data_IF_986899648164
#
_entry.id   IF_986899648164
#
_cell.length_a   1.000
_cell.length_b   1.000
_cell.length_c   1.000
_cell.angle_alpha   90.00
_cell.angle_beta   90.00
_cell.angle_gamma   90.00
#
_symmetry.space_group_name_H-M   'P 1'
#
loop_
_entity.id
_entity.type
_entity.pdbx_description
1 polymer ?
#
# COMPACT_ATOMS: atom_id res chain seq x y z
N UNK A 1 40.11 32.61 -25.19
CA UNK A 1 40.48 31.24 -25.34
C UNK A 1 38.94 30.70 -24.44
N UNK A 2 37.86 30.43 -24.96
CA UNK A 2 36.81 29.59 -23.98
C UNK A 2 37.25 28.73 -23.63
N UNK A 3 36.26 28.69 -22.25
CA UNK A 3 35.69 27.47 -21.37
C UNK A 3 34.28 28.03 -21.10
N UNK A 4 33.38 27.43 -22.39
CA UNK A 4 31.69 27.74 -22.06
C UNK A 4 31.33 26.64 -20.24
N UNK A 5 31.02 27.79 -19.42
CA UNK A 5 29.84 27.34 -18.32
C UNK A 5 28.74 26.97 -19.22
N UNK A 6 28.46 25.66 -18.32
CA UNK A 6 27.26 24.60 -19.01
C UNK A 6 26.80 24.47 -17.77
N UNK A 7 25.42 25.27 -16.98
CA UNK A 7 24.34 25.38 -16.44
C UNK A 7 23.63 24.45 -16.22
N UNK A 8 23.80 23.12 -15.40
CA UNK A 8 23.04 22.37 -15.64
C UNK A 8 22.11 22.13 -14.15
N UNK A 9 20.69 22.89 -14.79
CA UNK A 9 19.42 22.83 -14.22
C UNK A 9 19.36 21.14 -13.47
N UNK A 10 18.97 21.19 -12.51
CA UNK A 10 18.59 19.59 -11.68
C UNK A 10 17.29 19.61 -11.79
N UNK A 11 16.96 18.62 -12.79
CA UNK A 11 16.05 17.82 -13.46
C UNK A 11 15.01 17.35 -11.71
N UNK A 12 13.71 17.99 -11.73
CA UNK A 12 13.29 17.64 -10.22
C UNK A 12 12.16 16.49 -10.54
N UNK A 13 12.80 15.23 -10.43
CA UNK A 13 11.93 14.26 -10.73
C UNK A 13 11.04 13.76 -10.13
N UNK A 14 9.85 14.17 -9.51
CA UNK A 14 8.36 13.78 -8.74
C UNK A 14 8.66 12.10 -8.78
N UNK A 15 9.06 11.91 -7.63
CA UNK A 15 8.79 10.24 -7.39
C UNK A 15 7.32 9.90 -6.75
N UNK A 16 6.77 8.93 -7.12
CA UNK A 16 5.42 8.02 -6.83
C UNK A 16 5.91 7.16 -5.62
N UNK A 17 5.71 7.54 -4.35
CA UNK A 17 5.88 6.31 -3.03
C UNK A 17 4.51 5.89 -3.24
N UNK A 18 4.93 3.88 -3.36
CA UNK A 18 4.05 3.61 -2.91
C UNK A 18 4.11 3.12 -1.45
N UNK A 19 3.18 3.93 -0.60
CA UNK A 19 2.33 3.99 0.50
C UNK A 19 2.46 2.66 1.56
N UNK A 20 3.41 2.29 2.23
CA UNK A 20 2.85 0.90 2.64
C UNK A 20 2.46 1.82 3.88
N UNK A 21 0.87 0.94 3.90
CA UNK A 21 0.17 1.64 5.18
C UNK A 21 0.83 1.03 6.11
N UNK A 22 1.17 1.51 7.23
CA UNK A 22 1.11 1.29 8.99
C UNK A 22 0.63 2.62 9.64
N UNK A 23 -0.60 2.21 9.67
CA UNK A 23 -1.33 3.17 10.77
C UNK A 23 -1.91 4.77 10.34
N UNK A 24 -2.41 4.74 9.21
CA UNK A 24 -3.03 6.17 9.31
C UNK A 24 -3.77 6.28 9.95
N UNK A 25 -3.42 7.12 11.54
CA UNK A 25 -3.75 8.46 11.73
C UNK A 25 -3.25 9.24 10.37
N UNK A 26 -4.45 9.74 9.69
CA UNK A 26 -4.09 10.70 8.51
C UNK A 26 -2.69 11.12 8.83
N UNK A 27 -1.95 10.66 8.03
CA UNK A 27 -0.14 11.51 7.95
C UNK A 27 -0.12 12.70 8.33
N UNK A 28 -0.17 13.14 9.94
CA UNK A 28 0.29 14.79 10.35
C UNK A 28 1.62 14.69 9.27
N UNK A 29 0.55 15.64 8.59
CA UNK A 29 1.32 16.28 6.75
C UNK A 29 2.37 17.38 7.86
N UNK A 30 3.47 16.75 8.10
CA UNK A 30 4.72 16.88 8.42
C UNK A 30 4.28 18.84 8.14
N UNK A 31 4.39 19.58 8.86
CA UNK A 31 4.32 20.97 7.89
C UNK A 31 5.45 21.29 7.44
N UNK A 32 5.55 21.07 6.34
CA UNK A 32 6.74 21.34 5.44
C UNK A 32 6.58 22.48 4.81
N UNK A 33 7.51 22.99 4.62
CA UNK A 33 7.66 24.22 3.86
C UNK A 33 6.96 24.49 2.69
N UNK A 34 6.26 25.11 2.40
CA UNK A 34 5.87 24.97 0.78
C UNK A 34 6.46 25.50 -0.09
N UNK A 35 6.79 25.13 -1.04
CA UNK A 35 7.41 25.55 -2.04
C UNK A 35 6.89 26.64 -3.37
N UNK A 36 6.99 28.04 -3.50
CA UNK A 36 6.37 28.59 -4.98
C UNK A 36 6.74 28.19 -6.35
N UNK A 37 5.76 27.90 -6.85
CA UNK A 37 5.72 27.46 -8.35
C UNK A 37 5.17 28.70 -9.34
N UNK A 38 6.14 28.87 -9.96
CA UNK A 38 5.17 29.69 -11.46
C UNK A 38 4.97 28.70 -12.23
N UNK A 39 4.47 29.06 -13.67
CA UNK A 39 3.77 28.49 -14.56
C UNK A 39 4.71 27.73 -15.21
N UNK A 40 6.03 27.84 -15.65
CA UNK A 40 6.68 26.85 -16.43
C UNK A 40 7.20 25.66 -14.97
N UNK A 41 7.45 25.62 -14.21
CA UNK A 41 7.58 24.60 -13.37
C UNK A 41 6.01 23.97 -12.86
N UNK A 42 5.20 24.70 -12.96
CA UNK A 42 3.52 23.40 -12.85
C UNK A 42 3.45 23.31 -13.96
N UNK A 43 3.82 23.63 -15.34
CA UNK A 43 3.65 22.70 -16.44
C UNK A 43 4.73 21.37 -16.49
N UNK A 44 5.93 21.44 -16.21
CA UNK A 44 6.55 20.68 -16.16
C UNK A 44 6.54 19.66 -15.18
N UNK A 45 6.17 19.97 -14.21
CA UNK A 45 5.27 19.00 -12.92
C UNK A 45 4.36 17.95 -13.74
N UNK A 46 3.66 18.70 -14.00
CA UNK A 46 2.08 18.01 -14.62
C UNK A 46 2.76 16.97 -15.80
N UNK A 47 3.38 17.92 -17.02
CA UNK A 47 3.67 16.89 -17.93
C UNK A 47 4.77 15.52 -17.44
N UNK A 48 5.49 15.76 -16.22
CA UNK A 48 5.80 14.59 -15.89
C UNK A 48 5.30 13.61 -15.09
N UNK A 49 4.05 13.76 -14.33
CA UNK A 49 3.22 13.11 -13.49
C UNK A 49 2.81 12.63 -14.59
N UNK A 50 1.88 12.81 -16.19
CA UNK A 50 1.13 12.85 -16.94
C UNK A 50 1.89 11.51 -17.85
N UNK A 51 3.42 11.93 -17.74
CA UNK A 51 4.42 10.57 -18.81
C UNK A 51 4.84 9.41 -17.82
N UNK A 52 5.01 9.57 -16.32
CA UNK A 52 5.37 8.36 -15.34
C UNK A 52 3.64 7.78 -14.78
N UNK A 53 2.54 7.94 -15.09
CA UNK A 53 1.63 7.71 -14.79
C UNK A 53 0.76 6.88 -16.27
N UNK A 54 1.62 7.27 -17.56
CA UNK A 54 1.48 6.43 -18.50
C UNK A 54 2.01 5.19 -18.62
N UNK A 55 3.27 5.37 -18.06
CA UNK A 55 4.41 4.29 -18.28
C UNK A 55 4.06 3.22 -16.87
N UNK A 56 3.37 3.77 -15.82
CA UNK A 56 3.82 3.35 -14.54
C UNK A 56 2.19 2.66 -14.28
N UNK A 57 1.54 2.89 -14.35
CA UNK A 57 0.27 2.64 -14.09
C UNK A 57 -0.46 1.74 -14.55
N UNK A 58 -1.35 0.60 -13.66
CA UNK A 58 -1.62 -1.07 -14.07
C UNK A 58 -2.64 -1.14 -15.21
N UNK A 59 -3.71 -0.11 -15.37
CA UNK A 59 -4.70 0.07 -15.91
C UNK A 59 -4.21 1.19 -17.36
N UNK A 60 -4.05 0.81 -18.36
CA UNK A 60 -3.30 1.73 -19.71
C UNK A 60 -4.18 2.73 -19.43
N UNK A 61 -5.46 1.81 -20.08
CA UNK A 61 -6.37 3.06 -20.55
C UNK A 61 -7.49 3.81 -19.43
N UNK A 62 -7.43 3.34 -18.64
CA UNK A 62 -7.46 4.45 -16.96
C UNK A 62 -6.34 5.60 -17.28
N UNK A 63 -5.05 5.55 -17.37
CA UNK A 63 -4.12 6.13 -17.41
C UNK A 63 -4.41 7.27 -18.49
N UNK A 64 -4.80 6.49 -19.65
CA UNK A 64 -5.10 7.52 -20.77
C UNK A 64 -6.01 8.71 -20.83
N UNK A 65 -7.14 7.98 -20.19
CA UNK A 65 -8.51 9.06 -19.85
C UNK A 65 -8.17 9.91 -18.65
N UNK A 66 -7.27 9.44 -17.53
CA UNK A 66 -6.62 10.77 -16.47
C UNK A 66 -6.12 11.62 -17.29
N UNK A 67 -4.71 11.11 -18.25
CA UNK A 67 -4.11 11.92 -18.50
C UNK A 67 -4.84 13.10 -19.32
N UNK A 68 -5.80 12.81 -20.51
CA UNK A 68 -7.11 13.26 -21.58
C UNK A 68 -7.75 14.51 -20.58
N UNK A 69 -8.18 14.37 -19.26
CA UNK A 69 -8.80 14.88 -18.58
C UNK A 69 -7.85 15.74 -17.82
N UNK A 70 -6.31 16.10 -17.59
CA UNK A 70 -5.55 16.54 -16.82
C UNK A 70 -5.59 17.44 -18.19
N UNK A 71 -5.23 17.47 -19.22
CA UNK A 71 -5.23 18.16 -20.39
C UNK A 71 -5.96 18.72 -20.72
N UNK A 72 -6.98 18.59 -20.59
CA UNK A 72 -8.23 19.62 -20.87
C UNK A 72 -8.72 20.56 -19.84
N UNK A 73 -8.72 20.22 -18.35
CA UNK A 73 -8.17 21.24 -17.12
C UNK A 73 -7.10 22.05 -17.40
N UNK A 74 -6.11 21.97 -18.28
CA UNK A 74 -5.09 23.04 -18.10
C UNK A 74 -5.28 23.69 -19.24
N UNK A 75 -5.44 23.20 -21.03
CA UNK A 75 -6.26 24.26 -21.51
C UNK A 75 -7.34 24.97 -21.13
N UNK A 76 -7.77 25.24 -20.06
CA UNK A 76 -9.08 25.44 -19.72
C UNK A 76 -8.44 26.78 -18.15
N UNK A 77 -6.67 26.51 -18.22
CA UNK A 77 -6.41 27.67 -16.99
C UNK A 77 -7.18 26.69 -15.71
N UNK A 78 -7.42 25.84 -15.67
CA UNK A 78 -7.85 25.25 -13.96
C UNK A 78 -6.67 25.43 -13.46
N UNK A 79 -5.68 25.43 -13.49
CA UNK A 79 -4.32 25.55 -13.09
C UNK A 79 -3.36 26.77 -12.69
N UNK A 80 -3.87 27.67 -13.42
CA UNK A 80 -2.96 28.94 -13.63
C UNK A 80 -3.03 29.47 -12.39
N UNK A 81 -3.74 29.85 -11.34
CA UNK A 81 -3.66 30.57 -10.02
C UNK A 81 -3.04 29.48 -9.03
N UNK A 82 -2.32 28.53 -9.78
CA UNK A 82 -2.01 27.46 -8.45
C UNK A 82 -0.31 27.70 -8.60
N UNK A 83 -0.05 28.12 -7.25
CA UNK A 83 1.49 29.19 -7.54
C UNK A 83 1.74 28.01 -6.21
N UNK A 84 1.16 26.79 -5.36
CA UNK A 84 1.71 26.13 -4.18
C UNK A 84 1.92 24.67 -4.54
N UNK A 85 3.03 24.38 -4.36
CA UNK A 85 3.63 22.90 -5.00
C UNK A 85 2.90 21.47 -4.25
N UNK A 86 2.14 21.74 -2.89
CA UNK A 86 1.56 20.86 -2.00
C UNK A 86 -0.27 20.89 -2.09
N UNK A 87 -0.44 22.41 -2.80
CA UNK A 87 -1.78 22.64 -3.52
C UNK A 87 -1.96 21.83 -5.12
N UNK A 88 -0.86 22.27 -5.48
CA UNK A 88 -0.96 21.60 -6.77
C UNK A 88 -0.51 19.92 -6.74
N UNK A 89 -0.02 19.16 -6.08
CA UNK A 89 0.03 17.81 -5.53
C UNK A 89 -1.36 17.18 -4.47
N UNK A 90 -2.18 17.75 -4.50
CA UNK A 90 -3.24 17.65 -3.91
C UNK A 90 -4.28 18.01 -5.12
N UNK A 91 -3.97 18.97 -5.74
CA UNK A 91 -5.61 19.01 -6.82
C UNK A 91 -5.00 17.90 -7.84
N UNK A 92 -4.15 17.40 -8.31
CA UNK A 92 -4.14 16.88 -9.35
C UNK A 92 -3.97 15.16 -8.53
N UNK A 93 -3.79 15.15 -7.60
CA UNK A 93 -4.32 13.77 -6.80
C UNK A 93 -6.01 13.94 -6.96
N UNK A 94 -6.47 14.88 -6.37
CA UNK A 94 -7.86 15.19 -6.54
C UNK A 94 -8.70 14.41 -7.78
N UNK A 95 -8.20 15.55 -8.51
CA UNK A 95 -8.20 15.26 -10.52
C UNK A 95 -7.91 14.01 -11.00
N UNK A 96 -6.96 13.47 -10.68
CA UNK A 96 -6.72 12.08 -11.14
C UNK A 96 -7.62 10.81 -10.09
N UNK A 97 -8.12 11.07 -9.18
CA UNK A 97 -9.25 10.20 -8.24
C UNK A 97 -10.52 9.99 -8.89
N UNK A 98 -11.02 11.60 -9.44
CA UNK A 98 -12.36 11.40 -9.87
C UNK A 98 -12.26 10.69 -10.62
N UNK A 99 -11.01 10.13 -11.70
CA UNK A 99 -11.49 9.01 -12.81
C UNK A 99 -11.04 7.61 -12.20
N UNK A 100 -9.74 7.30 -11.67
CA UNK A 100 -9.10 6.23 -11.80
C UNK A 100 -10.54 5.58 -10.33
N UNK A 101 -10.57 6.51 -9.45
CA UNK A 101 -11.66 5.93 -8.25
C UNK A 101 -10.43 4.29 -7.32
N UNK A 102 -9.22 4.86 -7.44
CA UNK A 102 -8.42 4.05 -6.81
C UNK A 102 -8.02 4.48 -5.56
N UNK A 103 -7.39 3.87 -4.12
CA UNK A 103 -6.83 5.12 -3.34
C UNK A 103 -5.72 4.98 -2.96
N UNK A 104 -5.10 4.40 -4.01
CA UNK A 104 -3.45 3.83 -3.55
C UNK A 104 -2.71 4.87 -4.58
N UNK A 105 -3.39 5.53 -5.76
CA UNK A 105 -3.17 6.71 -6.31
C UNK A 105 -3.07 8.12 -5.99
N UNK A 106 -2.04 8.21 -5.62
CA UNK A 106 -1.56 9.84 -5.59
C UNK A 106 -0.71 10.48 -5.95
N UNK A 107 -0.57 12.09 -5.90
CA UNK A 107 0.45 12.73 -6.28
C UNK A 107 1.15 13.82 -4.77
N UNK A 108 2.47 13.04 -4.36
CA UNK A 108 2.97 13.61 -3.03
C UNK A 108 3.49 15.25 -3.35
N UNK A 109 3.95 15.84 -2.19
CA UNK A 109 4.65 16.76 -2.26
C UNK A 109 5.90 16.70 -1.07
N UNK A 110 6.97 16.56 -1.55
CA UNK A 110 8.30 16.94 -0.54
C UNK A 110 9.20 18.01 -1.07
N UNK A 111 9.26 18.70 0.00
CA UNK A 111 10.35 20.18 -0.12
C UNK A 111 11.86 19.35 0.53
N UNK A 112 12.01 18.61 0.89
CA UNK A 112 13.48 17.60 0.99
C UNK A 112 13.38 16.59 -0.11
N UNK A 113 14.56 16.88 -0.41
CA UNK A 113 14.48 15.49 -2.08
C UNK A 113 14.50 13.68 -0.64
N UNK A 114 12.84 13.58 -1.46
CA UNK A 114 13.14 12.34 -1.51
C UNK A 114 14.39 11.25 -1.81
N UNK A 115 15.17 10.26 -1.41
CA UNK A 115 15.81 9.66 -2.12
C UNK A 115 15.48 8.80 -2.75
N UNK A 116 15.11 8.78 -4.40
CA UNK A 116 15.42 7.92 -5.10
C UNK A 116 15.78 6.46 -4.97
N UNK A 117 15.45 5.27 -4.66
CA UNK A 117 16.17 4.41 -4.61
C UNK A 117 16.52 3.71 -6.27
N UNK A 118 17.75 4.14 -6.77
CA UNK A 118 18.05 3.74 -8.11
C UNK A 118 18.49 2.79 -7.97
N UNK A 119 18.87 1.87 -7.37
CA UNK A 119 19.29 0.76 -6.62
C UNK A 119 18.47 0.28 -6.18
N UNK A 120 18.49 -1.40 -6.78
CA UNK A 120 17.74 -2.29 -5.91
C UNK A 120 18.39 -2.74 -4.61
N UNK A 121 19.16 -1.89 -3.89
CA UNK A 121 20.08 -2.59 -2.72
C UNK A 121 19.34 -2.95 -1.54
N UNK A 122 19.54 -4.62 -1.43
CA UNK A 122 18.91 -4.92 -0.38
C UNK A 122 19.03 -4.44 1.03
N UNK A 123 17.68 -4.02 1.45
CA UNK A 123 17.63 -2.88 2.65
C UNK A 123 18.86 -3.65 3.51
N UNK A 124 19.37 -2.46 4.50
CA UNK A 124 20.78 -2.62 5.32
C UNK A 124 19.81 -3.37 6.71
N UNK A 125 21.28 -3.68 6.92
CA UNK A 125 21.26 -4.14 8.21
C UNK A 125 20.29 -3.61 9.36
N UNK A 126 20.56 -2.32 9.21
CA UNK A 126 20.05 -1.39 10.03
C UNK A 126 18.50 -1.04 9.81
N UNK A 127 18.47 -0.88 8.22
CA UNK A 127 17.17 -0.74 7.89
C UNK A 127 15.72 -2.30 8.32
N UNK A 128 16.71 -2.86 8.20
CA UNK A 128 16.45 -4.52 8.47
C UNK A 128 15.87 -4.29 9.74
N UNK A 129 16.40 -3.66 10.78
CA UNK A 129 16.05 -3.40 12.11
C UNK A 129 15.78 -2.58 12.98
N UNK A 130 15.41 -1.16 11.65
CA UNK A 130 14.52 -0.45 12.09
C UNK A 130 13.10 -0.92 11.48
N UNK A 131 12.89 -1.64 10.43
CA UNK A 131 11.34 -1.96 10.26
C UNK A 131 11.13 -3.13 11.27
N UNK A 132 11.81 -3.96 11.56
CA UNK A 132 11.53 -5.22 13.11
C UNK A 132 11.18 -4.41 14.10
N UNK A 133 12.15 -3.34 14.33
CA UNK A 133 11.18 -2.89 15.62
C UNK A 133 10.18 -1.89 15.41
N UNK A 134 9.76 -1.24 14.35
CA UNK A 134 8.49 -0.30 14.29
C UNK A 134 7.80 -1.70 14.00
N UNK A 135 8.09 -2.81 13.85
CA UNK A 135 6.68 -3.80 13.55
C UNK A 135 6.66 -4.23 14.84
N UNK A 136 7.49 -4.88 15.58
CA UNK A 136 7.26 -5.22 17.00
C UNK A 136 6.13 -4.31 18.21
N UNK A 137 6.65 -2.76 17.57
CA UNK A 137 6.03 -1.96 18.56
C UNK A 137 3.61 -2.18 18.37
N UNK A 138 3.92 -2.44 17.26
CA UNK A 138 2.64 -2.85 17.18
C UNK A 138 2.25 -3.86 17.29
N UNK A 139 2.90 -5.01 17.96
CA UNK A 139 2.75 -6.30 17.64
C UNK A 139 2.54 -7.16 16.02
N UNK A 140 3.05 -6.63 15.14
CA UNK A 140 3.36 -6.99 14.13
C UNK A 140 1.99 -7.01 13.36
N UNK A 141 1.00 -5.88 13.91
CA UNK A 141 -0.54 -5.59 13.11
C UNK A 141 -1.29 -6.75 14.12
N UNK A 142 -0.99 -7.39 14.94
CA UNK A 142 -2.21 -7.79 16.22
C UNK A 142 -2.23 -7.31 17.66
N UNK A 143 -3.38 -6.73 17.47
CA UNK A 143 -3.68 -5.57 18.46
C UNK A 143 -4.73 -6.68 19.38
N UNK A 144 -5.13 -7.27 19.28
CA UNK A 144 -5.83 -8.56 20.02
C UNK A 144 -6.12 -9.71 20.03
N UNK A 145 -6.04 -11.12 20.65
CA UNK A 145 -6.71 -12.13 20.15
C UNK A 145 -7.20 -12.71 21.59
N UNK A 146 -8.45 -13.07 21.33
CA UNK A 146 -9.25 -13.41 22.91
C UNK A 146 -9.90 -14.82 22.35
N UNK A 147 -10.55 -15.69 23.49
CA UNK A 147 -11.40 -16.63 23.34
C UNK A 147 -12.55 -15.77 24.16
N UNK A 148 -14.05 -15.60 23.14
CA UNK A 148 -15.30 -14.72 23.94
C UNK A 148 -15.69 -15.94 24.80
N UNK A 149 -17.09 -15.59 25.47
CA UNK A 149 -17.65 -16.15 25.94
C UNK A 149 -18.72 -17.09 24.58
N UNK A 150 -18.60 -18.56 24.86
CA UNK A 150 -19.82 -19.34 23.92
C UNK A 150 -18.26 -19.88 22.79
N UNK A 151 -17.27 -19.90 23.38
CA UNK A 151 -15.92 -20.78 22.65
C UNK A 151 -16.12 -19.56 20.99
N UNK A 152 -16.06 -18.69 21.26
CA UNK A 152 -15.65 -18.14 20.06
C UNK A 152 -14.62 -17.80 20.11
N UNK A 153 -13.38 -17.08 18.77
CA UNK A 153 -12.26 -16.74 18.96
C UNK A 153 -12.89 -15.25 18.06
N UNK A 154 -11.54 -14.58 18.97
CA UNK A 154 -11.73 -13.06 17.79
C UNK A 154 -10.02 -12.87 17.99
N UNK A 155 -10.30 -12.42 16.59
CA UNK A 155 -8.34 -11.91 16.02
C UNK A 155 -8.86 -10.40 15.81
N UNK A 156 -8.17 -9.60 16.20
CA UNK A 156 -8.01 -8.11 15.77
C UNK A 156 -6.57 -7.59 15.18
N UNK A 157 -6.91 -7.31 13.67
CA UNK A 157 -5.43 -7.07 13.34
C UNK A 157 -5.81 -5.83 12.55
N UNK A 158 -4.95 -4.76 12.47
CA UNK A 158 -4.62 -3.73 11.94
C UNK A 158 -3.73 -3.18 11.08
N UNK A 159 -3.48 -4.19 10.58
CA UNK A 159 -2.16 -4.59 9.70
C UNK A 159 -1.74 -5.88 9.53
N UNK A 160 -1.11 -5.97 8.38
CA UNK A 160 -0.67 -6.78 7.31
C UNK A 160 0.97 -6.86 7.25
N UNK A 161 1.65 -7.62 8.17
CA UNK A 161 3.07 -7.61 7.84
C UNK A 161 3.79 -8.56 7.00
N UNK A 162 5.00 -8.30 6.83
CA UNK A 162 5.80 -9.54 5.67
C UNK A 162 5.74 -10.56 7.04
N UNK A 163 6.03 -11.67 5.93
CA UNK A 163 6.22 -13.28 7.06
C UNK A 163 7.33 -13.29 7.69
N UNK A 164 8.27 -12.93 7.21
CA UNK A 164 9.54 -13.08 7.84
C UNK A 164 9.83 -12.24 9.19
N UNK A 165 8.69 -11.33 9.13
CA UNK A 165 8.73 -10.70 10.51
C UNK A 165 7.24 -10.81 11.77
N UNK A 166 5.86 -11.57 11.14
CA UNK A 166 4.64 -11.51 11.40
C UNK A 166 4.50 -13.14 11.58
N UNK A 167 5.39 -14.24 10.96
CA UNK A 167 5.01 -15.40 10.92
C UNK A 167 4.75 -16.22 12.67
N UNK A 168 5.43 -15.58 13.62
CA UNK A 168 5.80 -16.52 15.06
C UNK A 168 4.39 -15.73 16.11
N UNK A 169 4.12 -14.43 15.49
CA UNK A 169 2.93 -13.88 16.03
C UNK A 169 1.73 -14.68 15.21
N UNK A 170 1.28 -14.82 14.43
CA UNK A 170 0.68 -15.22 13.26
C UNK A 170 0.51 -16.71 14.11
N UNK A 171 1.63 -17.54 13.90
CA UNK A 171 0.99 -18.87 14.58
C UNK A 171 1.01 -18.91 15.79
N UNK A 172 1.19 -17.78 16.79
CA UNK A 172 1.21 -18.11 18.76
C UNK A 172 -0.76 -17.77 18.17
N UNK A 173 -1.37 -16.55 17.62
CA UNK A 173 -2.64 -16.54 17.46
C UNK A 173 -3.52 -17.62 17.42
N UNK A 174 -2.86 -18.07 16.17
CA UNK A 174 -3.91 -19.29 15.14
C UNK A 174 -3.61 -20.27 16.18
N UNK A 175 -2.79 -20.96 16.93
CA UNK A 175 -2.36 -21.90 17.82
C UNK A 175 -3.48 -21.20 19.33
N UNK A 176 -3.27 -20.41 19.66
CA UNK A 176 -4.11 -20.02 20.86
C UNK A 176 -5.59 -20.41 20.65
N UNK A 177 -6.18 -20.08 19.22
CA UNK A 177 -7.67 -20.13 18.68
C UNK A 177 -7.98 -21.12 18.32
N UNK A 178 -7.29 -22.24 18.00
CA UNK A 178 -7.36 -23.66 17.26
C UNK A 178 -8.38 -24.08 17.51
N UNK A 179 -8.74 -24.64 18.97
CA UNK A 179 -10.02 -24.91 19.71
C UNK A 179 -10.88 -24.31 19.87
N UNK A 180 -11.12 -23.16 19.41
CA UNK A 180 -12.47 -22.46 19.34
C UNK A 180 -13.34 -22.97 18.31
N UNK A 181 -14.61 -22.76 18.50
CA UNK A 181 -15.76 -23.72 17.78
C UNK A 181 -16.26 -22.55 16.26
N UNK A 182 -15.61 -21.20 16.61
CA UNK A 182 -15.77 -20.04 15.21
C UNK A 182 -14.98 -19.35 15.67
N UNK A 183 -14.47 -18.80 14.30
CA UNK A 183 -13.50 -17.41 14.60
C UNK A 183 -13.74 -15.65 14.05
N UNK A 184 -14.16 -14.92 14.45
CA UNK A 184 -13.89 -13.49 14.26
C UNK A 184 -12.83 -13.34 14.06
N UNK A 185 -12.72 -12.84 12.59
CA UNK A 185 -11.09 -12.31 12.02
C UNK A 185 -11.75 -9.82 11.67
N UNK A 186 -11.33 -9.33 12.74
CA UNK A 186 -11.60 -7.94 12.66
C UNK A 186 -11.08 -7.41 11.98
N UNK A 187 -10.93 -6.69 10.82
CA UNK A 187 -10.20 -5.98 10.11
C UNK A 187 -10.99 -4.56 9.28
N UNK A 188 -11.74 -3.97 10.84
CA UNK A 188 -12.44 -2.93 10.60
C UNK A 188 -11.43 -1.79 10.46
N UNK A 189 -10.52 -1.79 10.87
CA UNK A 189 -9.53 -0.85 10.92
C UNK A 189 -8.00 -1.10 10.41
N UNK A 190 -8.06 -2.30 10.10
CA UNK A 190 -6.38 -2.22 8.70
C UNK A 190 -6.49 -1.61 7.96
N UNK A 191 -5.52 -0.96 8.29
CA UNK A 191 -5.32 0.22 7.02
C UNK A 191 -4.35 -0.41 5.57
N UNK A 192 -4.02 -1.39 5.72
CA UNK A 192 -3.91 -2.53 4.75
C UNK A 192 -2.33 -3.49 4.96
N UNK A 193 -1.27 -3.51 3.96
CA UNK A 193 0.09 -4.47 4.90
C UNK A 193 0.12 -4.99 3.46
N UNK A 194 1.42 -6.08 3.73
CA UNK A 194 1.84 -6.87 2.50
C UNK A 194 1.64 -8.35 2.32
N UNK A 195 1.44 -8.81 1.80
CA UNK A 195 0.58 -10.14 1.16
C UNK A 195 1.10 -11.52 2.28
N UNK A 196 2.59 -11.20 2.95
CA UNK A 196 3.14 -12.21 3.56
C UNK A 196 2.18 -12.60 4.79
N UNK A 197 1.75 -12.37 5.56
CA UNK A 197 1.02 -12.48 6.67
C UNK A 197 -0.45 -13.07 6.35
N UNK A 198 -1.13 -12.38 5.43
CA UNK A 198 -2.37 -12.89 4.93
C UNK A 198 -1.95 -14.02 4.25
N UNK A 199 -1.07 -14.15 3.42
CA UNK A 199 -1.12 -15.94 3.05
C UNK A 199 -0.85 -16.91 3.84
N UNK A 200 -0.10 -16.79 4.73
CA UNK A 200 -0.47 -17.34 6.02
C UNK A 200 -1.21 -17.66 7.09
N UNK A 201 -1.86 -16.54 7.06
CA UNK A 201 -3.38 -17.02 7.96
C UNK A 201 -4.26 -17.41 7.12
N UNK A 202 -4.97 -17.27 5.66
CA UNK A 202 -5.35 -17.89 4.86
C UNK A 202 -5.17 -19.08 4.93
N UNK A 203 -4.02 -19.44 4.52
CA UNK A 203 -3.76 -20.67 4.80
C UNK A 203 -4.15 -21.96 5.95
N UNK A 204 -4.30 -21.48 7.18
CA UNK A 204 -5.20 -22.00 8.26
C UNK A 204 -6.54 -22.63 7.86
N UNK A 205 -6.75 -22.09 6.90
CA UNK A 205 -8.36 -22.18 6.99
C UNK A 205 -8.95 -23.52 5.63
N UNK A 206 -7.56 -23.40 4.90
CA UNK A 206 -7.56 -24.63 4.01
C UNK A 206 -6.70 -25.64 4.68
N UNK A 207 -6.99 -27.35 4.04
CA UNK A 207 -6.21 -28.45 3.79
C UNK A 207 -5.24 -28.30 3.15
N UNK A 208 -4.26 -29.40 3.33
CA UNK A 208 -2.61 -29.08 2.73
C UNK A 208 -2.53 -28.93 1.51
N UNK A 209 -3.97 -29.68 0.55
CA UNK A 209 -3.84 -28.99 -0.73
C UNK A 209 -3.72 -27.55 -1.15
N UNK A 210 -2.76 -26.55 -1.67
CA UNK A 210 -2.60 -25.74 -2.45
C UNK A 210 -3.98 -25.15 -3.15
N UNK A 211 -4.66 -24.07 -2.58
CA UNK A 211 -5.38 -23.54 -3.34
C UNK A 211 -5.06 -22.27 -3.40
N UNK A 212 -5.40 -21.56 -4.94
CA UNK A 212 -5.18 -20.33 -5.37
C UNK A 212 -5.41 -19.30 -5.02
N UNK A 213 -4.94 -18.05 -4.37
CA UNK A 213 -5.89 -17.11 -3.90
C UNK A 213 -5.77 -15.79 -4.66
N UNK A 214 -4.63 -15.86 -5.09
CA UNK A 214 -4.77 -14.30 -5.97
C UNK A 214 -3.44 -14.14 -6.97
N UNK A 215 -3.52 -13.18 -7.99
CA UNK A 215 -1.81 -13.07 -8.57
C UNK A 215 -1.80 -11.55 -8.53
N UNK A 216 -0.86 -10.88 -8.36
CA UNK A 216 -0.18 -9.41 -8.29
C UNK A 216 0.29 -9.09 -9.79
N UNK A 217 -0.28 -8.65 -10.46
CA UNK A 217 0.65 -7.74 -12.08
C UNK A 217 1.33 -6.72 -11.38
N UNK A 218 2.84 -6.69 -12.06
CA UNK A 218 3.36 -5.33 -11.72
C UNK A 218 3.65 -5.15 -13.68
N UNK A 219 3.02 -3.82 -13.47
CA UNK A 219 3.32 -3.33 -15.44
C UNK A 219 4.82 -2.79 -15.02
N UNK A 220 5.38 -2.48 -14.40
CA UNK A 220 7.24 -2.71 -15.21
C UNK A 220 7.86 -3.73 -14.91
N UNK A 221 7.73 -4.19 -15.59
CA UNK A 221 9.17 -5.52 -16.07
C UNK A 221 7.84 -6.67 -16.54
N UNK A 222 6.56 -6.12 -16.51
CA UNK A 222 5.29 -7.00 -17.25
C UNK A 222 5.26 -8.35 -16.46
N UNK A 223 5.70 -8.87 -14.80
CA UNK A 223 5.48 -10.00 -13.86
C UNK A 223 4.02 -9.80 -13.82
N UNK A 224 3.64 -11.19 -13.22
CA UNK A 224 2.80 -11.74 -12.34
C UNK A 224 3.31 -12.87 -11.63
N UNK A 225 2.96 -12.18 -10.31
CA UNK A 225 3.20 -13.05 -8.96
C UNK A 225 1.97 -13.59 -8.64
N UNK A 226 2.10 -15.02 -8.06
CA UNK A 226 1.12 -15.50 -8.11
C UNK A 226 0.71 -15.90 -6.47
N UNK A 227 0.35 -16.15 -5.87
CA UNK A 227 -0.22 -16.46 -4.27
C UNK A 227 -0.94 -17.92 -4.08
N UNK A 228 -0.65 -18.34 -3.29
CA UNK A 228 -1.13 -20.21 -3.10
C UNK A 228 -1.24 -19.89 -1.39
N UNK A 229 -2.21 -21.07 -1.19
CA UNK A 229 -1.90 -21.83 0.37
C UNK A 229 -1.12 -22.51 0.63
N UNK A 230 0.07 -21.89 1.84
CA UNK A 230 0.51 -23.18 1.81
C UNK A 230 0.61 -24.58 2.42
N UNK A 231 1.37 -25.49 1.63
CA UNK A 231 0.73 -26.70 1.96
C UNK A 231 1.10 -27.50 3.38
N UNK A 232 2.10 -26.56 4.23
CA UNK A 232 2.11 -26.63 5.80
C UNK A 232 1.97 -25.49 5.85
N UNK A 233 1.47 -25.70 7.35
CA UNK A 233 1.15 -24.30 8.39
C UNK A 233 1.81 -24.80 9.83
N UNK A 234 2.43 -24.08 10.79
CA UNK A 234 2.77 -24.83 12.12
C UNK A 234 1.61 -24.59 13.13
N UNK A 235 1.21 -26.14 13.50
CA UNK A 235 0.02 -26.23 14.22
C UNK A 235 -1.43 -27.12 13.92
N UNK A 236 -2.43 -26.76 14.28
CA UNK A 236 -3.68 -27.17 13.94
C UNK A 236 -4.38 -26.21 12.80
N UNK A 237 -4.16 -26.56 11.60
CA UNK A 237 -5.25 -25.91 10.66
C UNK A 237 -6.69 -26.11 11.10
N UNK A 238 -7.66 -24.79 11.00
CA UNK A 238 -8.56 -24.29 11.28
C UNK A 238 -10.19 -24.20 9.91
N UNK A 239 -10.19 -25.66 9.92
CA UNK A 239 -11.12 -26.00 8.97
C UNK A 239 -11.78 -26.94 9.76
N UNK A 240 -13.02 -26.59 8.80
CA UNK A 240 -14.54 -26.97 9.17
C UNK A 240 -15.43 -26.58 9.85
N UNK A 241 -14.59 -25.14 10.46
CA UNK A 241 -15.50 -24.39 11.51
C UNK A 241 -15.65 -23.03 10.66
N UNK A 242 -16.89 -22.09 11.27
CA UNK A 242 -17.16 -20.75 10.84
C UNK A 242 -16.34 -19.79 11.06
N UNK A 243 -16.00 -18.90 10.11
CA UNK A 243 -15.09 -18.00 10.27
C UNK A 243 -15.90 -16.70 9.64
N UNK A 244 -15.78 -16.02 10.17
CA UNK A 244 -16.24 -14.23 10.34
C UNK A 244 -15.08 -13.19 10.14
N UNK A 245 -15.29 -11.98 8.78
CA UNK A 245 -14.21 -11.65 8.55
C UNK A 245 -15.38 -10.20 8.88
N UNK A 246 -14.48 -8.90 9.89
CA UNK A 246 -15.79 -7.67 10.45
C UNK A 246 -14.74 -7.44 8.93
N UNK A 247 -15.79 -5.82 7.96
CA UNK A 247 -15.05 -5.33 7.13
C UNK A 247 -15.61 -3.53 7.78
N UNK A 248 -14.84 -2.76 7.25
CA UNK A 248 -15.01 -1.21 7.80
C UNK A 248 -14.34 -0.46 7.03
N UNK A 249 -15.13 0.92 6.90
CA UNK A 249 -15.03 1.86 5.96
C UNK A 249 -13.27 2.32 5.78
N UNK A 250 -12.05 1.91 7.16
CA UNK A 250 -11.12 1.85 6.70
C UNK A 250 -10.47 1.09 6.39
N UNK A 251 -10.69 -0.37 6.06
CA UNK A 251 -10.61 -1.33 5.52
C UNK A 251 -10.42 -1.13 3.86
N UNK A 252 -8.64 -1.53 4.08
CA UNK A 252 -7.89 -0.67 2.52
C UNK A 252 -6.64 -1.71 1.99
N UNK A 253 -6.58 -2.61 1.02
CA UNK A 253 -5.33 -3.41 0.42
C UNK A 253 -5.43 -4.81 0.84
N UNK A 254 -4.79 -4.86 1.36
CA UNK A 254 -4.18 -6.86 1.44
C UNK A 254 -5.42 -6.92 2.60
N UNK A 255 -6.01 -6.51 3.84
CA UNK A 255 -7.19 -7.38 4.35
C UNK A 255 -8.52 -6.96 3.31
N UNK A 256 -8.34 -5.98 2.07
CA UNK A 256 -10.00 -6.57 1.20
C UNK A 256 -9.15 -7.82 0.28
N UNK A 257 -7.88 -7.79 -0.10
CA UNK A 257 -8.01 -9.27 -0.59
C UNK A 257 -7.99 -10.23 0.10
N UNK A 258 -7.23 -10.26 1.31
CA UNK A 258 -7.36 -11.55 2.14
C UNK A 258 -9.23 -12.09 2.37
N UNK A 259 -10.12 -11.01 3.12
CA UNK A 259 -11.33 -11.01 2.80
C UNK A 259 -12.49 -11.38 1.53
N UNK A 260 -11.60 -10.89 0.13
CA UNK A 260 -11.89 -11.40 -1.01
C UNK A 260 -11.61 -12.57 -1.00
N UNK A 261 -10.48 -13.53 -0.84
CA UNK A 261 -10.20 -14.67 -0.88
C UNK A 261 -10.54 -15.75 -0.14
N UNK A 262 -10.96 -15.37 0.69
CA UNK A 262 -11.75 -16.31 1.90
C UNK A 262 -13.25 -16.12 2.06
N UNK A 263 -14.03 -15.74 1.10
CA UNK A 263 -15.49 -15.10 0.75
C UNK A 263 -15.80 -16.23 -0.71
N UNK A 264 -14.57 -16.34 -1.03
CA UNK A 264 -14.81 -16.97 -2.81
C UNK A 264 -14.94 -18.75 -2.78
#
# INVERSE_FOLDING_TARGET
MNIKSTIAMPVTVLGIVLLLAANSRAPAQVEQTDLPINAATRTQVIEAVLSRLNESYVLPETAARMEHSIRMRMQKGDYDKVTSSSVLAQTLTTHLAEIAKDKHLGVGFSYDLIPISTDQKEPSAEDRERLRRMASSINFGFEKVERLNGNVGYMELDGFVNSELGAETAIAAMQFLANTDALIIDLRYNGGGVPGTAQLISSYFFSDTPVYLHSIYWREGNRTEQFWTLPYVPGKRYVDKPVYILMGKRTLSAPESFAYNLQA
#
